data_IF_595331339528
#
_entry.id   IF_595331339528
#
_cell.length_a   1.000
_cell.length_b   1.000
_cell.length_c   1.000
_cell.angle_alpha   90.00
_cell.angle_beta   90.00
_cell.angle_gamma   90.00
#
_symmetry.space_group_name_H-M   'P 1'
#
loop_
_entity.id
_entity.type
_entity.pdbx_description
1 polymer ?
#
# COMPACT_ATOMS: atom_id res chain seq x y z
N UNK A 1 -0.07 -5.96 7.79
CA UNK A 1 0.56 -6.18 6.38
C UNK A 1 0.51 -7.19 6.10
N UNK A 2 -0.05 -7.87 4.74
CA UNK A 2 0.43 -8.77 4.26
C UNK A 2 0.90 -8.25 2.53
N UNK A 3 2.39 -9.01 2.70
CA UNK A 3 3.34 -8.77 1.40
C UNK A 3 3.35 -10.32 0.40
N UNK A 4 2.37 -9.81 -0.92
CA UNK A 4 2.77 -10.87 -1.36
C UNK A 4 3.37 -11.05 -2.58
N UNK A 5 4.17 -12.01 -2.63
CA UNK A 5 5.08 -12.39 -3.88
C UNK A 5 4.55 -12.11 -5.08
N UNK A 6 5.86 -11.81 -5.88
CA UNK A 6 5.21 -11.18 -7.78
C UNK A 6 4.70 -12.35 -8.11
N UNK A 7 5.19 -13.52 -8.05
CA UNK A 7 4.57 -15.02 -8.51
C UNK A 7 3.19 -15.51 -8.61
N UNK A 8 2.22 -14.33 -7.30
CA UNK A 8 1.78 -14.82 -7.15
C UNK A 8 0.54 -14.03 -7.83
N UNK A 9 -0.63 -14.15 -8.94
CA UNK A 9 -1.03 -13.56 -9.57
C UNK A 9 -2.46 -12.85 -9.20
N UNK A 10 -3.38 -12.23 -9.39
CA UNK A 10 -4.58 -11.90 -8.77
C UNK A 10 -5.80 -13.24 -9.05
N UNK A 11 -5.96 -13.33 -7.77
CA UNK A 11 -7.18 -14.04 -7.07
C UNK A 11 -8.00 -13.59 -5.99
N UNK A 12 -9.04 -12.92 -6.36
CA UNK A 12 -9.89 -11.94 -5.55
C UNK A 12 -10.69 -12.96 -4.56
N UNK A 13 -10.88 -14.30 -4.60
CA UNK A 13 -11.32 -14.99 -3.36
C UNK A 13 -10.16 -15.39 -2.51
N UNK A 14 -8.94 -15.06 -2.54
CA UNK A 14 -8.21 -14.65 -1.62
C UNK A 14 -8.17 -14.06 -0.95
N UNK A 15 -8.60 -12.55 -0.92
CA UNK A 15 -9.29 -11.09 -0.09
C UNK A 15 -10.36 -11.77 0.82
N UNK A 16 -11.06 -12.30 0.07
CA UNK A 16 -12.28 -13.04 1.02
C UNK A 16 -11.86 -14.00 1.51
N UNK A 17 -11.00 -14.68 1.55
CA UNK A 17 -10.62 -15.60 2.41
C UNK A 17 -9.78 -15.64 3.65
N UNK A 18 -9.12 -14.11 3.38
CA UNK A 18 -8.31 -13.69 4.21
C UNK A 18 -9.41 -13.14 5.62
N UNK A 19 -10.57 -12.10 5.31
CA UNK A 19 -11.31 -11.90 6.14
C UNK A 19 -12.26 -12.91 6.61
N UNK A 20 -12.42 -13.89 6.25
CA UNK A 20 -13.13 -15.04 6.42
C UNK A 20 -12.13 -15.82 7.85
N UNK A 21 -10.82 -15.61 7.71
CA UNK A 21 -10.13 -16.46 8.94
C UNK A 21 -9.89 -15.43 10.08
N UNK A 22 -10.47 -13.93 9.88
CA UNK A 22 -10.44 -13.32 10.80
C UNK A 22 -11.50 -13.32 12.03
N UNK A 23 -11.44 -13.56 12.95
CA UNK A 23 -12.55 -13.08 14.28
C UNK A 23 -12.87 -12.08 14.12
N UNK A 24 -14.41 -12.40 14.41
CA UNK A 24 -15.46 -11.22 14.07
C UNK A 24 -15.09 -10.16 14.93
N UNK A 25 -15.00 -8.69 14.69
CA UNK A 25 -14.84 -7.96 15.47
C UNK A 25 -13.05 -7.45 16.15
N UNK A 26 -12.29 -8.02 15.49
CA UNK A 26 -11.50 -8.32 16.11
C UNK A 26 -10.33 -6.95 15.67
N UNK A 27 -11.15 -5.86 15.20
CA UNK A 27 -10.11 -4.81 14.90
C UNK A 27 -8.95 -4.69 14.08
N UNK A 28 -8.72 -5.68 13.96
CA UNK A 28 -7.10 -5.67 13.01
C UNK A 28 -7.15 -4.81 11.79
N UNK A 29 -6.34 -3.99 11.48
CA UNK A 29 -5.67 -3.19 10.30
C UNK A 29 -4.90 -4.11 9.35
N UNK A 30 -5.54 -4.61 8.46
CA UNK A 30 -4.85 -5.57 7.04
C UNK A 30 -4.10 -4.52 6.21
N UNK A 31 -3.22 -4.13 5.98
CA UNK A 31 -2.73 -3.84 4.65
C UNK A 31 -2.41 -5.22 3.44
N UNK A 32 -2.75 -4.68 2.10
CA UNK A 32 -2.25 -5.85 1.32
C UNK A 32 -1.20 -4.90 -0.02
N UNK A 33 -0.01 -5.61 0.18
CA UNK A 33 0.71 -5.30 -0.91
C UNK A 33 1.24 -5.87 -1.63
N UNK A 34 0.54 -5.62 -2.80
CA UNK A 34 0.43 -6.55 -4.46
C UNK A 34 1.99 -6.04 -5.08
N UNK A 35 2.61 -7.46 -5.53
CA UNK A 35 3.78 -7.45 -6.21
C UNK A 35 3.74 -8.04 -7.84
N UNK A 36 2.67 -7.95 -8.29
CA UNK A 36 2.61 -8.53 -9.44
C UNK A 36 1.07 -7.17 -9.98
N UNK A 37 1.52 -7.07 -11.39
CA UNK A 37 0.42 -5.84 -12.15
C UNK A 37 -0.76 -6.32 -12.09
N UNK A 38 -1.12 -7.50 -11.92
CA UNK A 38 -2.40 -8.05 -12.24
C UNK A 38 -3.59 -7.74 -11.17
N UNK A 39 -2.75 -7.50 -9.84
CA UNK A 39 -3.72 -7.08 -8.64
C UNK A 39 -4.21 -5.78 -8.58
N UNK A 40 -3.83 -4.90 -9.78
CA UNK A 40 -4.04 -3.53 -9.72
C UNK A 40 -5.00 -2.67 -10.53
N UNK A 41 -6.69 -3.36 -10.25
CA UNK A 41 -7.80 -3.26 -11.06
C UNK A 41 -9.05 -3.13 -10.30
N UNK A 42 -10.20 -3.00 -11.29
CA UNK A 42 -11.31 -2.54 -9.79
C UNK A 42 -12.06 -3.52 -9.25
N UNK A 43 -12.42 -4.80 -9.46
CA UNK A 43 -12.54 -5.61 -8.73
C UNK A 43 -11.87 -5.77 -7.38
N UNK A 44 -10.25 -6.17 -7.69
CA UNK A 44 -9.59 -6.12 -6.45
C UNK A 44 -9.51 -4.99 -5.48
N UNK A 45 -10.36 -3.78 -5.42
CA UNK A 45 -9.81 -2.38 -5.02
C UNK A 45 -11.54 -2.34 -4.59
N UNK A 46 -12.54 -3.51 -5.18
CA UNK A 46 -13.75 -3.52 -4.34
C UNK A 46 -13.86 -4.19 -3.57
N UNK A 47 -13.09 -5.08 -3.61
CA UNK A 47 -13.00 -6.54 -2.70
C UNK A 47 -12.61 -6.11 -1.50
N UNK A 48 -11.06 -5.05 -1.53
CA UNK A 48 -10.61 -4.40 -0.29
C UNK A 48 -11.35 -3.23 0.82
N UNK A 49 -11.88 -2.88 -0.33
CA UNK A 49 -13.01 -1.56 0.26
C UNK A 49 -14.51 -2.46 1.22
N UNK A 50 -15.17 -3.77 0.59
CA UNK A 50 -15.76 -4.12 1.03
C UNK A 50 -15.51 -4.75 2.73
N UNK A 51 -14.22 -4.75 2.95
CA UNK A 51 -13.68 -5.68 3.93
C UNK A 51 -12.60 -4.54 4.93
N UNK A 52 -12.58 -3.00 4.69
CA UNK A 52 -11.84 -2.44 4.84
C UNK A 52 -10.58 -2.52 5.05
N UNK A 53 -10.02 -3.39 3.92
CA UNK A 53 -8.70 -3.47 3.82
C UNK A 53 -7.81 -2.45 2.95
N UNK A 54 -7.09 -1.90 3.59
CA UNK A 54 -5.69 -1.15 2.87
C UNK A 54 -5.30 -1.77 1.49
N UNK A 55 -5.13 -0.86 0.48
CA UNK A 55 -4.14 -1.31 -0.18
C UNK A 55 -2.70 -0.58 0.00
N UNK A 56 -1.59 -1.12 0.10
CA UNK A 56 -0.28 -0.51 0.31
C UNK A 56 0.24 0.39 -1.15
N UNK A 57 0.30 1.53 -0.73
CA UNK A 57 0.67 2.51 -1.68
C UNK A 57 2.14 2.50 -1.80
N UNK A 58 2.98 1.48 -2.67
CA UNK A 58 4.24 1.77 -3.13
C UNK A 58 5.17 3.01 -3.60
N UNK A 59 6.08 3.23 -2.87
CA UNK A 59 6.52 4.69 -3.69
C UNK A 59 7.81 4.58 -3.82
N UNK A 60 8.32 4.84 -4.85
CA UNK A 60 9.90 4.73 -4.93
C UNK A 60 10.18 5.82 -6.32
N UNK A 61 11.64 6.38 -5.83
CA UNK A 61 11.95 7.55 -6.23
C UNK A 61 12.15 7.21 -7.85
N UNK A 62 12.07 5.98 -8.36
CA UNK A 62 12.18 5.70 -9.99
C UNK A 62 11.17 4.91 -10.36
N UNK A 63 9.81 5.35 -9.68
CA UNK A 63 8.63 4.57 -9.74
C UNK A 63 8.85 3.06 -10.38
N UNK A 64 10.11 1.92 -9.74
CA UNK A 64 10.25 0.92 -10.15
C UNK A 64 9.24 -0.05 -9.80
N UNK A 65 8.29 0.54 -8.22
CA UNK A 65 7.37 -0.34 -7.72
C UNK A 65 5.94 -0.23 -8.79
N UNK A 66 5.60 -0.68 -8.80
CA UNK A 66 3.70 -0.76 -9.42
C UNK A 66 3.19 0.19 -8.51
N UNK A 67 3.11 1.44 -8.35
CA UNK A 67 1.87 2.29 -8.05
C UNK A 67 0.29 2.33 -8.07
N UNK A 68 -0.21 2.77 -6.89
CA UNK A 68 -1.94 3.13 -6.92
C UNK A 68 -2.10 3.87 -6.10
N UNK A 69 -2.72 4.76 -6.35
CA UNK A 69 -3.43 6.04 -5.09
C UNK A 69 -4.78 5.87 -5.27
N UNK A 70 -5.58 4.47 -4.89
CA UNK A 70 -6.29 4.18 -4.54
C UNK A 70 -6.79 4.24 -3.24
N UNK A 71 -7.46 4.49 -2.65
CA UNK A 71 -8.12 4.23 -1.28
C UNK A 71 -9.51 3.57 -1.18
N UNK A 72 -8.44 2.34 -0.54
CA UNK A 72 -9.62 1.44 0.37
C UNK A 72 -10.26 0.55 1.11
N UNK A 73 -9.53 1.60 2.33
CA UNK A 73 -10.12 1.70 3.70
C UNK A 73 -10.00 3.15 4.28
N UNK A 74 -10.90 3.14 5.25
CA UNK A 74 -10.84 4.32 6.29
C UNK A 74 -9.72 4.89 6.68
N UNK A 75 -8.10 3.88 6.70
CA UNK A 75 -6.69 4.52 7.00
C UNK A 75 -6.18 3.91 5.83
N UNK A 76 -4.85 4.63 5.33
CA UNK A 76 -3.96 4.23 4.30
C UNK A 76 -2.64 3.87 4.54
N UNK A 77 -1.80 3.07 4.20
CA UNK A 77 -1.09 2.51 4.31
C UNK A 77 -0.16 2.97 3.09
N UNK A 78 1.48 3.78 3.30
CA UNK A 78 2.36 3.50 2.59
C UNK A 78 3.67 3.21 2.87
N UNK A 79 4.45 2.80 1.83
CA UNK A 79 5.55 2.40 1.82
C UNK A 79 6.67 2.96 1.17
N UNK A 80 7.50 3.42 1.47
CA UNK A 80 8.80 4.47 0.46
C UNK A 80 10.02 3.64 0.35
N UNK A 81 9.94 2.61 -0.97
CA UNK A 81 11.09 1.79 -1.31
C UNK A 81 12.59 2.38 -1.87
N UNK A 82 12.83 1.97 -1.97
CA UNK A 82 14.48 2.44 -2.67
C UNK A 82 14.54 2.45 -3.90
N UNK A 83 15.22 3.01 -4.91
CA UNK A 83 14.97 3.08 -6.16
C UNK A 83 15.48 1.23 -6.68
N UNK A 84 15.61 0.92 -7.82
CA UNK A 84 15.55 -0.29 -8.38
C UNK A 84 16.82 -1.08 -8.34
N UNK A 85 17.66 -0.20 -8.42
CA UNK A 85 19.58 -0.75 -8.08
C UNK A 85 19.21 -0.38 -6.72
N UNK A 86 18.49 -0.47 -5.37
CA UNK A 86 18.64 -0.04 -4.26
C UNK A 86 19.67 0.31 -3.88
N UNK A 87 21.00 1.29 -4.42
CA UNK A 87 21.65 2.12 -4.45
C UNK A 87 21.36 3.47 -3.80
N UNK A 88 20.19 4.03 -4.66
CA UNK A 88 19.72 5.50 -4.22
C UNK A 88 18.20 5.13 -2.81
N UNK A 89 18.85 5.71 -1.85
CA UNK A 89 17.65 6.11 -1.30
C UNK A 89 17.21 7.30 -0.50
N UNK A 90 17.51 7.96 -0.99
CA UNK A 90 17.39 9.46 -1.03
C UNK A 90 16.13 10.32 -2.12
N UNK A 91 14.80 10.51 -1.30
CA UNK A 91 14.12 11.32 -2.46
C UNK A 91 14.47 12.26 -2.52
N UNK A 92 14.02 12.89 -3.77
CA UNK A 92 14.08 14.42 -3.87
C UNK A 92 13.06 14.96 -3.17
N UNK A 93 13.43 16.57 -2.69
CA UNK A 93 12.40 17.18 -1.86
C UNK A 93 11.40 17.64 -2.39
N UNK A 94 11.26 17.62 -3.95
CA UNK A 94 9.75 17.65 -4.51
C UNK A 94 8.95 16.37 -4.82
N UNK A 95 9.63 15.41 -4.51
CA UNK A 95 8.94 13.67 -4.24
C UNK A 95 8.18 13.86 -3.27
N UNK A 96 9.47 14.29 -1.92
CA UNK A 96 8.51 14.30 -1.04
C UNK A 96 7.51 15.16 -0.46
N UNK A 97 7.70 16.16 -1.09
CA UNK A 97 6.54 17.22 -1.29
C UNK A 97 5.56 16.63 -1.58
N UNK A 98 5.15 16.28 -2.58
CA UNK A 98 3.96 15.39 -3.30
C UNK A 98 3.44 14.74 -2.43
N UNK A 99 4.06 13.70 -2.02
CA UNK A 99 3.82 12.85 -1.29
C UNK A 99 3.16 13.60 0.78
N UNK A 100 3.68 14.50 0.87
CA UNK A 100 3.54 15.53 1.97
C UNK A 100 2.05 15.71 1.92
N UNK A 101 1.86 16.61 0.55
CA UNK A 101 0.84 17.36 -0.05
C UNK A 101 -0.35 16.11 0.40
N UNK A 102 -0.18 15.29 -0.16
CA UNK A 102 -1.24 14.01 -0.12
C UNK A 102 -2.16 13.30 1.09
N UNK A 103 -0.62 13.53 1.66
CA UNK A 103 -0.94 13.04 3.34
C UNK A 103 -1.55 13.63 4.12
N UNK A 104 -1.63 15.22 3.76
CA UNK A 104 -2.32 16.46 4.16
C UNK A 104 -4.10 16.29 4.09
N UNK A 105 -4.12 16.20 2.18
CA UNK A 105 -5.45 16.23 1.53
C UNK A 105 -6.42 15.25 2.40
N UNK A 106 -5.79 13.95 2.74
CA UNK A 106 -6.17 12.76 3.27
C UNK A 106 -6.23 12.87 4.60
N UNK A 107 -5.95 13.54 5.47
CA UNK A 107 -5.97 13.90 7.09
C UNK A 107 -7.01 14.81 7.34
N UNK A 108 -7.23 15.57 5.89
CA UNK A 108 -8.48 16.76 5.83
C UNK A 108 -9.45 15.53 6.03
N UNK A 109 -9.38 14.71 5.23
CA UNK A 109 -11.13 14.06 4.89
C UNK A 109 -10.81 13.21 6.08
N UNK A 110 -10.33 13.02 7.02
CA UNK A 110 -10.50 12.43 8.02
C UNK A 110 -9.21 10.73 8.43
N UNK A 111 -8.54 10.57 7.04
CA UNK A 111 -8.51 9.22 6.94
C UNK A 111 -7.09 9.70 7.91
N UNK A 112 -6.78 8.18 8.67
CA UNK A 112 -5.29 7.50 9.22
C UNK A 112 -4.97 7.55 8.75
N UNK A 113 -3.25 7.73 8.62
CA UNK A 113 -2.13 7.00 7.76
C UNK A 113 -0.98 6.84 8.28
N UNK A 114 -0.31 5.61 7.83
CA UNK A 114 0.69 4.77 8.25
C UNK A 114 1.80 5.13 7.01
N UNK A 115 3.25 5.72 7.63
CA UNK A 115 3.70 6.16 6.55
C UNK A 115 5.14 5.51 6.66
N UNK A 116 5.72 4.54 5.98
CA UNK A 116 7.15 3.73 6.54
C UNK A 116 7.73 3.99 5.44
N UNK A 117 8.98 4.50 5.89
CA UNK A 117 10.31 4.54 4.72
C UNK A 117 11.53 3.06 5.31
N UNK A 118 11.54 2.79 3.90
CA UNK A 118 12.24 1.11 4.08
C UNK A 118 13.21 1.92 3.06
N UNK A 119 13.80 2.98 3.15
CA UNK A 119 14.98 3.63 2.50
C UNK A 119 16.06 3.56 3.08
N UNK A 120 16.23 2.89 4.18
CA UNK A 120 16.81 2.90 5.35
C UNK A 120 18.20 1.86 4.88
N UNK A 121 19.75 2.81 5.18
CA UNK A 121 20.74 1.90 5.02
C UNK A 121 20.85 0.81 6.04
N UNK A 122 20.38 -0.09 6.17
CA UNK A 122 20.82 -0.57 7.38
C UNK A 122 22.21 -0.96 7.51
N UNK A 123 22.86 -0.75 8.48
CA UNK A 123 24.35 -0.53 9.46
C UNK A 123 24.75 -2.21 8.80
#
# INVERSE_FOLDING_TARGET
LLQLPPSLSRDVSKINAVAAALPKNHGIKIAFEFRCGSWYCPQVYEALRKHNFAICENVSPDNSTIRTRQVTADWCYLRFHKNKERTVTDYANEQLAIEAERIVERHCMGLVQYAFFLNDHGV
#
